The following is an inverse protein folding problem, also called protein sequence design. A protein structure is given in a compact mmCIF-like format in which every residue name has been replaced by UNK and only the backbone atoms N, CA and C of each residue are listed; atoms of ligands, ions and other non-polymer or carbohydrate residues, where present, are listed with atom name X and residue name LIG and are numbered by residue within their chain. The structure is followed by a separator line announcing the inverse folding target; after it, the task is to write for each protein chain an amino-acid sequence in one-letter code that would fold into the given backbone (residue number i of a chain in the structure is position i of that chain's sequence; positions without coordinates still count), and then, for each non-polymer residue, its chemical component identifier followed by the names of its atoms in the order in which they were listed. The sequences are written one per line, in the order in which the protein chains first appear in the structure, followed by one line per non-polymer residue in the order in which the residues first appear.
data_IF_241093657378
#
_entry.id   IF_241093657378
#
_cell.length_a   1.000
_cell.length_b   1.000
_cell.length_c   1.000
_cell.angle_alpha   90.00
_cell.angle_beta   90.00
_cell.angle_gamma   90.00
#
_symmetry.space_group_name_H-M   'P 1'
#
loop_
_entity.id
_entity.type
_entity.pdbx_description
1 polymer ?
#
# COMPACT_ATOMS: atom_id res chain seq x y z
N UNK A 1 -10.61 -1.66 2.89
CA UNK A 1 -10.05 -0.66 1.55
C UNK A 1 -8.74 0.38 1.86
N UNK A 2 -8.28 0.81 1.06
CA UNK A 2 -6.92 1.66 0.91
C UNK A 2 -7.57 3.41 0.39
N UNK A 3 -7.06 4.19 1.01
CA UNK A 3 -7.66 5.46 0.39
C UNK A 3 -6.68 5.97 -0.87
N UNK A 4 -6.98 7.21 -1.35
CA UNK A 4 -6.76 7.62 -2.78
C UNK A 4 -5.20 8.30 -2.08
N UNK A 5 -4.08 8.63 -3.25
CA UNK A 5 -3.01 9.47 -2.58
C UNK A 5 -3.21 10.67 -2.12
N UNK A 6 -4.71 11.00 -2.37
CA UNK A 6 -4.88 12.48 -1.89
C UNK A 6 -5.18 12.59 -0.58
N UNK A 7 -5.03 11.92 0.35
CA UNK A 7 -5.13 11.72 1.69
C UNK A 7 -3.52 11.90 2.69
N UNK A 8 -2.52 11.60 1.62
CA UNK A 8 -0.84 12.31 2.08
C UNK A 8 -1.06 13.22 2.06
N UNK A 9 -0.76 14.29 3.28
CA UNK A 9 -0.39 15.91 3.13
C UNK A 9 0.31 16.83 2.36
N UNK A 10 -0.06 17.55 1.70
CA UNK A 10 0.83 18.12 0.93
C UNK A 10 1.78 19.09 1.35
N UNK A 11 1.90 19.30 2.75
CA UNK A 11 2.89 19.79 3.27
C UNK A 11 3.69 19.01 4.59
N UNK A 12 5.36 19.42 4.90
CA UNK A 12 6.02 18.39 5.48
C UNK A 12 6.43 19.20 6.22
N UNK A 13 6.72 19.23 7.44
CA UNK A 13 8.06 19.51 8.82
C UNK A 13 9.52 19.68 7.83
N UNK A 14 10.17 20.84 7.79
CA UNK A 14 11.39 21.64 7.54
C UNK A 14 11.94 21.96 8.37
N UNK A 15 13.15 22.50 8.11
CA UNK A 15 13.94 23.79 8.93
C UNK A 15 14.20 24.74 7.75
N UNK A 16 14.16 26.04 8.04
CA UNK A 16 14.61 26.85 6.93
C UNK A 16 16.50 26.65 7.32
N UNK A 17 16.99 27.63 6.25
CA UNK A 17 18.92 27.89 6.40
C UNK A 17 19.21 28.09 8.01
N UNK A 18 18.67 28.75 8.65
CA UNK A 18 18.74 29.66 10.18
C UNK A 18 18.24 28.61 10.98
N UNK A 19 17.99 27.01 10.47
CA UNK A 19 17.10 26.22 11.59
C UNK A 19 16.12 26.31 12.59
N UNK A 20 15.32 27.18 11.98
CA UNK A 20 13.88 27.04 12.41
C UNK A 20 12.67 26.18 11.90
N UNK A 21 12.34 25.62 12.84
CA UNK A 21 10.89 24.81 12.04
C UNK A 21 10.00 25.56 11.17
N UNK A 22 9.69 24.68 10.13
CA UNK A 22 8.67 25.40 9.04
C UNK A 22 7.96 24.22 8.38
N UNK A 23 7.18 24.81 6.95
CA UNK A 23 6.94 23.17 6.67
C UNK A 23 6.77 23.82 5.40
N UNK A 24 7.17 22.68 4.27
CA UNK A 24 7.29 22.84 3.03
C UNK A 24 6.41 22.45 2.13
N UNK A 25 6.10 22.21 0.83
CA UNK A 25 5.40 21.85 -0.03
C UNK A 25 6.33 20.13 -0.37
N UNK A 26 5.39 19.56 -0.26
CA UNK A 26 5.96 18.04 -0.92
C UNK A 26 6.06 17.80 -2.25
N UNK A 27 6.76 17.70 -3.10
CA UNK A 27 7.10 17.24 -4.70
C UNK A 27 5.95 15.64 -4.87
N UNK A 28 5.84 15.61 -5.81
CA UNK A 28 4.60 14.66 -6.44
C UNK A 28 5.02 12.93 -6.13
N UNK A 29 6.72 13.20 -6.29
CA UNK A 29 7.58 12.04 -5.75
C UNK A 29 7.64 11.43 -4.33
N UNK A 30 7.73 12.45 -3.38
CA UNK A 30 7.23 12.45 -1.98
C UNK A 30 6.22 12.04 -1.53
N UNK A 31 5.15 12.75 -2.30
CA UNK A 31 3.81 12.44 -1.52
C UNK A 31 3.48 10.68 -2.17
N UNK A 32 4.06 10.12 -3.43
CA UNK A 32 3.78 9.44 -3.70
C UNK A 32 5.10 7.98 -3.20
N UNK A 33 5.86 8.26 -2.69
CA UNK A 33 6.76 7.58 -1.09
C UNK A 33 6.05 7.10 -0.35
N UNK A 34 5.45 8.65 0.27
CA UNK A 34 4.97 8.37 1.51
C UNK A 34 3.27 7.57 1.17
N UNK A 35 2.60 7.54 0.69
CA UNK A 35 1.52 6.48 0.06
C UNK A 35 2.17 5.03 0.06
N UNK A 36 3.39 5.08 -0.45
CA UNK A 36 3.89 3.58 -0.51
C UNK A 36 4.26 2.93 1.06
N UNK A 37 4.50 3.96 1.71
CA UNK A 37 5.25 3.70 3.19
C UNK A 37 3.72 3.65 3.67
N UNK A 38 2.83 4.54 3.99
CA UNK A 38 1.43 4.29 4.76
C UNK A 38 0.99 3.16 4.24
N UNK A 39 0.92 2.40 2.66
CA UNK A 39 0.58 1.14 2.45
C UNK A 39 0.97 0.52 2.92
N UNK A 40 2.45 0.17 3.30
CA UNK A 40 3.56 -1.04 3.68
C UNK A 40 3.55 -1.03 5.21
N UNK A 41 2.72 0.10 5.84
CA UNK A 41 2.37 -0.10 7.41
C UNK A 41 1.33 -0.36 7.84
N UNK A 42 0.32 0.01 7.06
CA UNK A 42 -0.97 -0.60 7.41
C UNK A 42 -1.17 -2.12 6.86
N UNK A 43 -0.67 -2.34 5.97
CA UNK A 43 -0.18 -4.57 5.36
C UNK A 43 0.31 -5.28 6.37
N UNK A 44 1.88 -4.69 6.64
CA UNK A 44 2.52 -5.20 8.00
C UNK A 44 1.90 -5.23 9.16
N UNK A 45 0.88 -4.04 9.52
CA UNK A 45 0.17 -4.03 11.19
C UNK A 45 -0.75 -5.12 11.00
N UNK A 46 -1.51 -5.27 9.77
CA UNK A 46 -2.84 -6.54 9.49
C UNK A 46 -1.89 -7.58 9.63
N UNK A 47 -0.88 -7.99 8.96
CA UNK A 47 -0.54 -9.11 8.89
C UNK A 47 0.63 -9.55 10.24
N UNK A 48 1.04 -8.67 10.61
CA UNK A 48 1.26 -8.80 12.60
C UNK A 48 0.47 -9.43 13.47
N UNK A 49 -0.41 -8.48 13.41
CA UNK A 49 -1.69 -8.58 14.36
C UNK A 49 -1.93 -10.18 14.05
N UNK A 50 -2.74 -10.37 12.62
CA UNK A 50 -3.06 -11.95 12.17
C UNK A 50 -2.19 -12.72 12.66
N UNK A 51 -0.71 -12.68 12.61
CA UNK A 51 -0.08 -13.85 13.40
C UNK A 51 -0.45 -13.67 15.00
N UNK A 52 -0.37 -12.53 15.58
CA UNK A 52 -1.01 -12.82 16.80
C UNK A 52 -1.94 -13.45 17.27
N UNK A 53 -2.84 -13.17 16.46
CA UNK A 53 -4.28 -13.58 16.57
C UNK A 53 -4.61 -15.17 16.27
N UNK A 54 -4.14 -15.77 15.09
CA UNK A 54 -3.77 -16.41 14.70
C UNK A 54 -2.91 -17.68 14.62
N UNK A 55 -1.89 -17.96 15.56
CA UNK A 55 -0.83 -18.53 16.11
C UNK A 55 -0.47 -20.11 15.15
N UNK A 56 -1.13 -20.44 14.56
CA UNK A 56 -1.77 -21.98 13.96
C UNK A 56 -1.10 -21.37 12.19
N UNK A 57 -1.41 -20.08 12.08
CA UNK A 57 -1.61 -19.91 10.95
C UNK A 57 0.02 -19.65 10.38
N UNK A 58 0.70 -20.26 9.06
CA UNK A 58 1.72 -20.09 8.83
C UNK A 58 1.83 -19.36 7.58
N UNK A 59 1.09 -18.81 6.95
CA UNK A 59 1.25 -17.56 5.97
C UNK A 59 0.38 -16.68 5.55
N UNK A 60 0.21 -15.69 5.56
CA UNK A 60 -1.29 -14.63 4.95
C UNK A 60 -0.53 -14.52 3.42
N UNK A 61 -1.77 -14.54 2.36
CA UNK A 61 -1.71 -13.85 1.06
C UNK A 61 -2.55 -11.83 1.40
N UNK A 62 -2.01 -11.10 1.15
CA UNK A 62 -2.78 -10.21 1.09
C UNK A 62 -2.83 -9.74 -0.27
N UNK A 63 -4.51 -9.09 -0.43
CA UNK A 63 -4.35 -8.16 -1.62
C UNK A 63 -5.07 -6.78 -1.21
N UNK A 64 -4.53 -5.66 -1.80
CA UNK A 64 -5.06 -4.37 -1.28
C UNK A 64 -5.52 -3.57 -2.50
N UNK A 65 -6.94 -3.51 -1.96
CA UNK A 65 -8.00 -3.07 -2.82
C UNK A 65 -8.09 -1.04 -2.78
N UNK A 66 -7.89 -0.18 -3.77
CA UNK A 66 -8.22 0.97 -3.28
C UNK A 66 -9.22 1.12 -3.87
N UNK A 67 -9.93 2.56 -3.28
CA UNK A 67 -11.37 3.11 -3.59
C UNK A 67 -10.57 4.07 -4.70
N UNK A 68 -11.22 4.61 -5.56
CA UNK A 68 -10.74 6.27 -5.81
C UNK A 68 -12.25 7.00 -6.66
N UNK A 69 -12.14 7.52 -5.61
CA UNK A 69 -13.63 8.80 -5.70
C UNK A 69 -13.52 9.55 -7.27
N UNK A 70 -12.25 9.44 -8.01
CA UNK A 70 -11.93 10.30 -8.86
C UNK A 70 -12.10 9.08 -10.26
N UNK A 71 -12.78 8.08 -9.80
CA UNK A 71 -12.50 7.37 -11.07
C UNK A 71 -13.21 7.76 -12.22
N UNK A 72 -12.53 7.80 -13.71
CA UNK A 72 -13.30 8.04 -14.36
C UNK A 72 -14.72 7.02 -14.99
N UNK A 73 -14.82 6.06 -14.00
CA UNK A 73 -15.67 5.04 -14.64
C UNK A 73 -16.09 3.77 -13.63
N UNK A 74 -17.23 3.17 -13.39
CA UNK A 74 -17.53 2.49 -12.19
C UNK A 74 -16.47 1.03 -11.99
N UNK A 75 -15.89 0.49 -13.24
CA UNK A 75 -15.27 -0.46 -13.32
C UNK A 75 -13.36 -0.18 -12.82
N UNK A 76 -13.39 1.47 -12.55
CA UNK A 76 -11.93 1.96 -11.79
C UNK A 76 -12.20 2.18 -10.69
N UNK A 77 -13.42 2.19 -10.17
CA UNK A 77 -13.93 2.89 -8.87
C UNK A 77 -13.60 2.25 -7.38
N UNK A 78 -13.03 0.81 -8.06
CA UNK A 78 -12.22 -0.12 -7.23
C UNK A 78 -10.84 -1.11 -7.83
N UNK A 79 -10.05 -0.66 -7.44
CA UNK A 79 -8.92 -0.96 -8.55
C UNK A 79 -7.73 -2.08 -7.29
N UNK A 80 -7.49 -3.70 -7.07
CA UNK A 80 -6.52 -3.60 -6.47
C UNK A 80 -5.03 -2.99 -7.01
N UNK A 81 -4.54 -2.29 -5.90
CA UNK A 81 -2.74 -2.26 -6.13
C UNK A 81 -2.09 -2.69 -5.46
N UNK A 82 -2.00 -3.59 -4.38
CA UNK A 82 -1.15 -4.54 -4.38
C UNK A 82 -1.33 -6.04 -3.86
N UNK A 83 -0.54 -7.13 -4.36
CA UNK A 83 -0.22 -8.41 -3.87
C UNK A 83 0.84 -8.71 -3.29
N UNK A 84 0.50 -9.80 -2.27
CA UNK A 84 2.19 -10.50 -1.99
C UNK A 84 1.52 -11.69 -0.56
N UNK A 85 2.57 -12.17 -0.45
CA UNK A 85 2.48 -13.27 0.77
C UNK A 85 3.63 -12.77 1.46
N UNK A 86 3.28 -13.37 2.80
CA UNK A 86 3.59 -13.03 4.30
C UNK A 86 3.98 -14.21 4.62
N UNK A 87 5.00 -15.51 4.39
CA UNK A 87 5.19 -16.28 5.52
C UNK A 87 5.23 -15.94 6.93
N UNK A 88 4.89 -16.66 7.58
CA UNK A 88 5.23 -16.34 9.08
C UNK A 88 6.86 -16.18 9.86
N UNK A 89 7.73 -17.08 9.21
CA UNK A 89 9.12 -17.31 9.22
C UNK A 89 9.10 -15.82 8.86
N UNK A 90 9.53 -15.80 7.28
CA UNK A 90 9.78 -14.27 6.82
C UNK A 90 9.65 -13.08 7.42
N UNK A 91 8.33 -12.75 7.91
CA UNK A 91 7.53 -12.18 8.84
C UNK A 91 8.00 -11.94 10.19
N UNK A 92 8.92 -13.11 10.97
CA UNK A 92 9.32 -12.54 12.07
C UNK A 92 10.99 -12.46 12.39
N UNK A 93 11.24 -12.98 10.45
CA UNK A 93 12.83 -12.37 10.54
C UNK A 93 13.00 -10.62 10.63
N UNK A 94 12.28 -9.91 10.41
CA UNK A 94 11.99 -8.26 9.43
C UNK A 94 12.46 -7.70 10.92
N UNK A 95 13.45 -6.59 10.63
CA UNK A 95 14.32 -5.57 11.43
C UNK A 95 12.83 -4.58 12.17
N UNK A 96 11.88 -5.17 13.15
CA UNK A 96 10.79 -4.04 13.11
C UNK A 96 10.69 -2.97 13.72
N UNK A 97 11.85 -2.75 14.30
CA UNK A 97 12.17 -1.44 15.07
C UNK A 97 12.63 -0.50 14.38
N UNK A 98 13.22 -0.88 12.74
CA UNK A 98 14.40 -0.08 11.86
C UNK A 98 13.96 -0.74 10.70
N UNK A 99 12.95 -0.87 10.31
CA UNK A 99 12.59 -1.21 9.01
C UNK A 99 11.90 0.41 8.00
N UNK A 100 12.37 0.27 6.71
CA UNK A 100 11.12 1.08 6.20
C UNK A 100 10.14 0.42 5.39
N UNK A 101 9.03 0.41 5.78
CA UNK A 101 7.63 0.27 5.64
C UNK A 101 7.49 0.07 3.90
N UNK A 102 7.94 1.14 3.35
CA UNK A 102 7.33 0.89 1.88
C UNK A 102 8.46 -0.35 0.92
N UNK A 103 9.95 -0.07 1.60
CA UNK A 103 10.72 -0.79 0.93
C UNK A 103 10.50 -2.52 1.28
N UNK A 104 10.07 -3.16 2.44
CA UNK A 104 9.60 -4.23 3.04
C UNK A 104 8.36 -4.26 2.36
N UNK A 105 7.37 -3.88 2.02
CA UNK A 105 6.34 -4.00 1.14
C UNK A 105 6.63 -4.68 -0.19
N UNK A 106 7.91 -3.88 -1.03
CA UNK A 106 8.40 -4.22 -1.94
C UNK A 106 9.49 -5.23 -2.37
N UNK A 107 9.58 -6.40 -1.24
CA UNK A 107 10.53 -7.04 -0.64
C UNK A 107 9.72 -8.58 -0.35
N UNK A 108 8.66 -7.94 -0.10
CA UNK A 108 7.45 -9.26 0.18
C UNK A 108 8.08 -10.28 -0.81
N UNK A 109 7.76 -11.65 -0.42
CA UNK A 109 7.42 -12.94 -1.85
C UNK A 109 6.29 -13.08 -2.00
N UNK A 110 6.22 -12.90 -3.68
CA UNK A 110 5.51 -12.45 -4.57
C UNK A 110 4.83 -11.12 -4.55
N UNK A 111 5.78 -9.98 -3.87
CA UNK A 111 4.79 -8.56 -4.18
C UNK A 111 4.47 -8.27 -5.40
N UNK A 112 3.42 -7.37 -5.86
CA UNK A 112 3.21 -6.71 -6.57
C UNK A 112 2.94 -5.80 -6.45
N UNK A 113 3.22 -4.57 -7.32
CA UNK A 113 2.58 -3.29 -6.90
C UNK A 113 3.23 -2.71 -8.12
N UNK A 114 2.40 -1.55 -8.78
CA UNK A 114 2.73 -1.24 -10.28
C UNK A 114 2.75 0.60 -9.71
N UNK A 115 3.72 1.30 -10.81
CA UNK A 115 4.13 2.30 -10.68
C UNK A 115 4.27 3.23 -12.01
N UNK A 116 3.69 4.33 -12.19
CA UNK A 116 3.59 4.72 -13.40
C UNK A 116 3.76 6.59 -13.52
N UNK A 117 4.72 6.69 -14.43
CA UNK A 117 5.21 8.14 -14.77
C UNK A 117 6.66 8.24 -13.81
N UNK A 118 6.88 9.12 -13.89
CA UNK A 118 8.43 9.75 -13.57
C UNK A 118 8.37 9.88 -11.91
N UNK A 119 6.93 10.41 -11.64
CA UNK A 119 6.96 10.73 -9.99
C UNK A 119 6.41 9.14 -9.41
N UNK A 120 6.67 7.91 -9.70
CA UNK A 120 6.32 6.37 -9.58
C UNK A 120 4.90 6.67 -8.74
N UNK A 121 3.68 7.00 -9.78
CA UNK A 121 2.27 7.02 -8.85
C UNK A 121 1.99 5.53 -9.08
N UNK A 122 1.36 5.26 -7.62
CA UNK A 122 0.74 3.37 -7.70
C UNK A 122 -1.08 3.89 -8.47
N UNK A 123 -0.74 2.79 -9.59
CA UNK A 123 -2.17 2.22 -10.22
C UNK A 123 -2.60 1.11 -9.91
N UNK A 124 -3.78 0.59 -10.67
CA UNK A 124 -4.19 -0.33 -10.86
C UNK A 124 -3.32 -1.78 -11.33
N UNK A 125 -3.71 -3.02 -11.21
CA UNK A 125 -2.99 -4.02 -11.19
C UNK A 125 -4.07 -4.78 -12.22
N UNK A 126 -3.07 -5.36 -13.55
CA UNK A 126 -4.30 -5.53 -14.50
C UNK A 126 -5.16 -6.73 -13.47
N UNK A 127 -6.73 -7.17 -14.00
CA UNK A 127 -6.78 -8.12 -14.10
C UNK A 127 -7.05 -9.48 -14.87
N UNK A 128 -6.96 -9.00 -15.95
CA UNK A 128 -6.96 -10.30 -17.05
C UNK A 128 -6.36 -12.00 -16.55
N UNK A 129 -4.81 -11.45 -15.99
CA UNK A 129 -4.42 -12.72 -15.44
C UNK A 129 -4.92 -13.88 -14.55
N UNK A 130 -5.84 -12.94 -13.76
CA UNK A 130 -6.08 -13.55 -11.84
C UNK A 130 -7.55 -13.53 -12.06
N UNK A 131 -8.43 -14.68 -12.38
CA UNK A 131 -9.67 -14.24 -12.33
C UNK A 131 -10.57 -14.58 -10.76
N UNK A 132 -9.86 -15.20 -10.16
CA UNK A 132 -9.83 -15.46 -8.74
C UNK A 132 -9.99 -14.17 -8.34
N UNK A 133 -9.38 -12.96 -9.11
CA UNK A 133 -8.85 -12.05 -7.91
C UNK A 133 -10.15 -10.79 -8.96
N UNK A 134 -10.52 -10.68 -9.90
CA UNK A 134 -11.46 -10.62 -10.79
C UNK A 134 -12.90 -10.37 -9.61
N UNK A 135 -12.79 -11.91 -9.53
CA UNK A 135 -14.56 -12.11 -8.30
C UNK A 135 -14.01 -11.23 -7.31
N UNK A 136 -13.19 -11.09 -6.34
CA UNK A 136 -13.08 -10.38 -5.30
C UNK A 136 -13.46 -9.01 -5.39
N UNK A 137 -13.13 -8.38 -6.37
CA UNK A 137 -12.75 -7.49 -6.59
C UNK A 137 -14.45 -6.86 -6.85
N UNK A 138 -15.03 -8.16 -7.84
CA UNK A 138 -16.31 -7.45 -8.17
C UNK A 138 -17.11 -8.07 -7.14
N UNK A 139 -17.40 -8.83 -6.39
CA UNK A 139 -18.19 -8.91 -4.89
C UNK A 139 -17.94 -7.85 -4.14
N UNK A 140 -16.94 -7.34 -4.01
CA UNK A 140 -16.72 -5.88 -3.30
C UNK A 140 -17.34 -4.70 -3.85
N UNK A 141 -16.97 -4.74 -5.30
CA UNK A 141 -17.90 -3.66 -5.81
C UNK A 141 -19.64 -3.58 -5.64
N UNK A 142 -20.16 -4.60 -5.47
CA UNK A 142 -21.15 -5.18 -5.60
C UNK A 142 -21.89 -4.61 -4.09
N UNK A 143 -20.70 -4.82 -3.24
CA UNK A 143 -21.37 -4.39 -2.00
C UNK A 143 -21.22 -3.23 -1.25
N UNK A 144 -20.40 -1.84 -2.67
CA UNK A 144 -20.58 -0.22 -2.57
C UNK A 144 -21.82 0.32 -2.65
#
# INVERSE_FOLDING_TARGET
MFGPVDQIPERQPAVTATGQPTLRKRTKTERNEFYVKALGATVLATVKEGFAVAPSVNEFRVVVLRKDPHASSPETYVEWIYAARFPRQWTMSLPWRSLDTGEVLLQAPDAQLRRHGAAGNVVGLALDDEPGMAEIVDQVRAAL
#
